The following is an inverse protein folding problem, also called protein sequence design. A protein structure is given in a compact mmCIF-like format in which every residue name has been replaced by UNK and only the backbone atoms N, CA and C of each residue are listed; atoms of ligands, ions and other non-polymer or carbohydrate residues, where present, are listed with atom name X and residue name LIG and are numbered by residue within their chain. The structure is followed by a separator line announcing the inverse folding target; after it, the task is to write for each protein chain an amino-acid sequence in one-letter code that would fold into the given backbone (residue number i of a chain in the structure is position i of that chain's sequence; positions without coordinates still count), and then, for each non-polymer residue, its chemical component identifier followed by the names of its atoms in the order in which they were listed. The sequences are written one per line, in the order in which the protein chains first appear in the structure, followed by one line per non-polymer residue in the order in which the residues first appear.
data_IF_493143329654
#
_entry.id   IF_493143329654
#
_cell.length_a   1.000
_cell.length_b   1.000
_cell.length_c   1.000
_cell.angle_alpha   90.00
_cell.angle_beta   90.00
_cell.angle_gamma   90.00
#
_symmetry.space_group_name_H-M   'P 1'
#
loop_
_entity.id
_entity.type
_entity.pdbx_description
1 polymer ?
#
# COMPACT_ATOMS: atom_id res chain seq x y z
N UNK A 1 22.09 17.55 9.27
CA UNK A 1 22.16 16.84 8.48
C UNK A 1 22.09 15.28 9.48
N UNK A 2 23.14 14.62 9.96
CA UNK A 2 23.22 13.94 10.87
C UNK A 2 22.29 12.93 11.43
N UNK A 3 20.94 13.61 12.03
CA UNK A 3 19.97 13.24 12.62
C UNK A 3 19.36 11.52 12.03
N UNK A 4 19.60 11.84 10.50
CA UNK A 4 19.08 10.43 9.84
C UNK A 4 20.20 9.52 9.43
N UNK A 5 19.75 8.46 9.70
CA UNK A 5 21.09 7.15 9.83
C UNK A 5 21.63 6.68 8.93
N UNK A 6 20.58 7.11 7.68
CA UNK A 6 20.43 7.15 6.06
C UNK A 6 20.51 8.01 4.95
N UNK A 7 21.61 9.34 5.78
CA UNK A 7 22.14 10.13 5.05
C UNK A 7 20.78 11.06 4.10
N UNK A 8 19.28 10.68 4.35
CA UNK A 8 18.15 11.40 3.94
C UNK A 8 18.32 13.24 2.96
N UNK A 9 19.45 13.53 4.23
CA UNK A 9 19.44 14.99 4.31
C UNK A 9 20.77 15.83 4.04
N UNK A 10 20.69 16.79 3.09
CA UNK A 10 22.51 17.48 3.00
C UNK A 10 22.22 18.65 2.85
N UNK A 11 23.43 19.01 3.09
CA UNK A 11 23.49 20.55 3.62
C UNK A 11 24.15 21.07 2.19
N UNK A 12 23.78 22.21 1.41
CA UNK A 12 24.42 23.27 0.87
C UNK A 12 24.68 24.14 1.14
N UNK A 13 26.10 24.62 0.81
CA UNK A 13 26.31 26.53 0.79
C UNK A 13 26.07 27.54 0.02
N UNK A 14 24.87 27.92 -0.22
CA UNK A 14 24.50 28.69 -1.03
C UNK A 14 25.64 30.28 -0.99
N UNK A 15 26.23 30.44 -0.02
CA UNK A 15 26.68 31.88 -0.12
C UNK A 15 28.22 31.55 -0.12
N UNK A 16 28.78 32.66 -1.31
CA UNK A 16 30.19 33.09 -2.10
C UNK A 16 31.00 33.32 -0.75
N UNK A 17 30.40 33.64 0.85
CA UNK A 17 30.94 34.02 1.82
C UNK A 17 30.95 33.38 3.16
N UNK A 18 30.61 32.01 2.74
CA UNK A 18 30.44 31.29 3.92
C UNK A 18 29.37 31.93 5.19
N UNK A 19 27.84 31.45 4.94
CA UNK A 19 26.97 32.17 5.51
C UNK A 19 25.29 31.69 5.26
N UNK A 20 25.12 30.36 5.92
CA UNK A 20 23.67 30.27 6.25
C UNK A 20 22.97 29.44 5.21
N UNK A 21 24.07 28.28 5.33
CA UNK A 21 23.18 26.72 4.08
C UNK A 21 21.97 26.11 4.42
N UNK A 22 21.56 25.70 3.32
CA UNK A 22 20.02 24.83 3.14
C UNK A 22 20.31 23.83 3.10
N UNK A 23 19.28 23.07 4.72
CA UNK A 23 19.12 21.70 4.81
C UNK A 23 18.32 21.13 3.20
N UNK A 24 18.61 20.28 2.38
CA UNK A 24 17.84 20.03 1.94
C UNK A 24 17.18 18.06 1.69
N UNK A 25 15.94 17.56 1.21
CA UNK A 25 15.61 16.45 1.36
C UNK A 25 16.23 15.67 0.24
N UNK A 26 17.81 15.30 0.12
CA UNK A 26 18.52 14.69 -1.03
C UNK A 26 18.07 12.94 -1.09
N UNK A 27 17.91 11.95 -0.50
CA UNK A 27 17.29 10.75 -0.67
C UNK A 27 16.46 10.45 0.33
N UNK A 28 15.38 10.96 0.01
CA UNK A 28 14.07 10.54 0.52
C UNK A 28 13.76 9.00 0.22
N UNK A 29 13.35 7.98 -0.42
CA UNK A 29 13.48 6.51 -0.73
C UNK A 29 14.63 6.19 0.76
N UNK A 30 15.31 6.59 1.14
CA UNK A 30 16.19 5.94 1.75
C UNK A 30 15.95 6.21 3.30
N UNK A 31 15.08 7.02 3.68
CA UNK A 31 14.92 7.02 5.34
C UNK A 31 13.72 5.17 5.58
N UNK A 32 14.09 5.25 6.34
CA UNK A 32 13.66 3.94 7.76
C UNK A 32 12.85 4.37 8.35
N UNK A 33 12.24 5.77 8.44
CA UNK A 33 11.19 6.02 9.14
C UNK A 33 11.33 5.91 10.76
N UNK A 34 13.05 5.74 10.79
CA UNK A 34 13.26 5.76 12.15
C UNK A 34 12.86 7.15 13.23
N UNK A 35 11.99 8.06 12.84
CA UNK A 35 11.53 9.35 13.74
C UNK A 35 12.86 9.93 14.08
N UNK A 36 14.05 9.75 13.99
CA UNK A 36 15.11 10.56 14.71
C UNK A 36 15.54 11.96 14.43
N UNK A 37 15.26 12.74 12.99
CA UNK A 37 14.62 14.12 12.33
C UNK A 37 13.85 14.84 13.03
N UNK A 38 12.83 13.70 13.45
CA UNK A 38 11.64 14.45 14.18
C UNK A 38 11.39 14.76 15.62
N UNK A 39 12.45 14.01 16.09
CA UNK A 39 13.13 13.70 17.82
C UNK A 39 14.00 15.01 17.89
N UNK A 40 14.96 15.05 17.29
CA UNK A 40 16.01 16.23 16.75
C UNK A 40 15.63 17.51 16.90
N UNK A 41 14.48 18.09 15.68
CA UNK A 41 13.99 19.06 15.35
C UNK A 41 13.16 19.41 17.06
N UNK A 42 12.25 18.74 17.32
CA UNK A 42 11.90 18.69 19.06
C UNK A 42 12.92 19.04 20.02
N UNK A 43 13.81 18.51 19.99
CA UNK A 43 15.39 19.07 20.98
C UNK A 43 15.64 20.36 20.33
N UNK A 44 15.57 20.88 19.34
CA UNK A 44 16.21 22.03 18.73
C UNK A 44 15.01 22.55 19.03
N UNK A 45 14.21 23.30 19.55
CA UNK A 45 12.50 23.80 19.76
C UNK A 45 11.96 23.96 18.41
N UNK A 46 12.46 23.48 17.45
CA UNK A 46 11.98 24.09 15.78
C UNK A 46 10.63 22.82 15.60
N UNK A 47 9.51 23.46 15.83
CA UNK A 47 7.94 23.13 15.05
C UNK A 47 8.05 23.00 13.73
N UNK A 48 7.57 21.92 13.62
CA UNK A 48 6.81 22.19 12.04
C UNK A 48 7.75 22.21 10.69
N UNK A 49 9.08 22.24 11.23
CA UNK A 49 10.49 21.97 10.06
C UNK A 49 10.69 20.64 9.74
N UNK A 50 10.43 19.32 10.06
CA UNK A 50 10.31 18.40 9.50
C UNK A 50 9.24 17.58 9.57
N UNK A 51 8.94 17.17 8.64
CA UNK A 51 7.26 15.91 8.81
C UNK A 51 7.64 14.47 7.62
N UNK A 52 7.54 13.21 8.56
CA UNK A 52 7.82 12.30 7.62
C UNK A 52 6.89 11.37 7.44
N UNK A 53 6.29 11.23 6.72
CA UNK A 53 4.82 10.25 6.13
C UNK A 53 5.25 9.50 4.81
N UNK A 54 4.60 8.14 4.76
CA UNK A 54 4.51 7.74 3.50
C UNK A 54 3.71 8.25 2.86
N UNK A 55 3.94 8.08 1.36
CA UNK A 55 3.00 7.95 -0.02
C UNK A 55 1.54 6.89 -0.30
N UNK A 56 0.72 6.61 0.31
CA UNK A 56 0.15 5.92 0.22
C UNK A 56 -0.49 5.14 -1.01
N UNK A 57 0.15 5.94 -1.99
CA UNK A 57 -0.13 5.60 -3.67
C UNK A 57 0.31 5.10 -4.42
N UNK A 58 2.48 5.18 -4.00
CA UNK A 58 3.32 4.69 -4.40
C UNK A 58 4.29 3.63 -3.33
N UNK A 59 4.41 2.40 -4.18
CA UNK A 59 4.61 1.10 -3.48
C UNK A 59 6.68 0.54 -4.09
N UNK A 60 7.15 0.88 -3.48
CA UNK A 60 8.65 0.32 -3.92
C UNK A 60 8.46 -0.72 -3.64
N UNK A 61 8.69 -2.18 -4.26
CA UNK A 61 9.19 -3.32 -4.39
C UNK A 61 10.29 -3.91 -4.86
N UNK A 62 11.00 -4.44 -3.39
CA UNK A 62 12.03 -5.44 -3.43
C UNK A 62 11.40 -6.88 -3.55
N UNK A 63 12.23 -7.59 -4.66
CA UNK A 63 11.74 -9.21 -4.66
C UNK A 63 12.97 -9.88 -5.14
N UNK A 64 13.52 -10.96 -4.21
CA UNK A 64 14.38 -11.47 -4.21
C UNK A 64 13.81 -13.29 -4.51
N UNK A 65 14.60 -13.79 -5.95
CA UNK A 65 14.76 -14.85 -6.19
C UNK A 65 15.10 -15.76 -4.87
N UNK A 66 15.20 -17.54 -4.71
CA UNK A 66 15.98 -18.80 -4.30
C UNK A 66 16.71 -18.83 -5.75
N UNK A 67 16.39 -19.15 -6.77
CA UNK A 67 17.21 -19.07 -7.27
C UNK A 67 16.90 -20.09 -8.84
N UNK A 68 15.43 -20.42 -8.67
CA UNK A 68 14.39 -21.22 -8.80
C UNK A 68 13.55 -20.62 -10.57
N UNK A 69 13.42 -19.43 -9.84
CA UNK A 69 12.80 -18.22 -10.52
C UNK A 69 13.45 -17.33 -11.06
N UNK A 70 13.39 -16.02 -12.13
CA UNK A 70 13.56 -14.97 -11.89
C UNK A 70 12.42 -13.71 -11.58
N UNK A 71 12.80 -13.14 -10.64
CA UNK A 71 12.18 -12.10 -9.99
C UNK A 71 11.29 -11.77 -10.50
N UNK A 72 11.26 -11.12 -12.08
CA UNK A 72 9.99 -10.53 -12.55
C UNK A 72 9.52 -11.38 -12.81
N UNK A 73 9.67 -12.78 -13.25
CA UNK A 73 8.55 -13.82 -13.46
C UNK A 73 7.60 -14.29 -12.39
N UNK A 74 8.33 -14.29 -10.97
CA UNK A 74 7.55 -14.31 -10.12
C UNK A 74 6.32 -13.53 -9.72
N UNK A 75 7.00 -12.15 -9.81
CA UNK A 75 6.07 -10.82 -10.48
C UNK A 75 5.19 -11.26 -11.12
N UNK A 76 5.04 -11.65 -12.36
CA UNK A 76 3.48 -11.51 -13.57
C UNK A 76 2.94 -12.82 -13.07
N UNK A 77 3.83 -13.77 -12.50
CA UNK A 77 2.97 -14.77 -11.98
C UNK A 77 1.83 -14.67 -10.71
N UNK A 78 2.37 -13.48 -9.58
CA UNK A 78 1.62 -13.19 -8.65
C UNK A 78 0.03 -12.95 -9.59
N UNK A 79 0.14 -11.62 -10.08
CA UNK A 79 -0.38 -10.93 -11.04
C UNK A 79 -1.74 -12.01 -11.72
N UNK A 80 -1.16 -12.83 -12.58
CA UNK A 80 -2.17 -13.86 -13.10
C UNK A 80 -2.78 -14.69 -12.27
N UNK A 81 -2.25 -15.23 -10.90
CA UNK A 81 -2.73 -15.79 -9.62
C UNK A 81 -3.56 -14.79 -9.23
N UNK A 82 -3.71 -13.92 -8.87
CA UNK A 82 -4.56 -12.95 -8.16
C UNK A 82 -5.79 -12.84 -9.21
N UNK A 83 -5.26 -12.27 -10.90
CA UNK A 83 -6.51 -12.01 -11.73
C UNK A 83 -7.77 -13.16 -11.35
N UNK A 84 -7.20 -14.84 -11.80
CA UNK A 84 -7.74 -15.63 -12.03
C UNK A 84 -8.59 -15.71 -10.33
N UNK A 85 -8.25 -15.62 -9.34
CA UNK A 85 -8.95 -15.93 -7.81
C UNK A 85 -9.86 -14.92 -8.13
N UNK A 86 -9.83 -13.99 -8.66
CA UNK A 86 -11.11 -12.81 -8.90
C UNK A 86 -11.67 -13.21 -10.08
N UNK A 87 -11.67 -14.00 -11.18
CA UNK A 87 -12.49 -14.45 -12.34
C UNK A 87 -13.00 -15.41 -11.43
N UNK A 88 -12.38 -16.33 -10.86
CA UNK A 88 -13.13 -17.24 -10.00
C UNK A 88 -14.25 -17.33 -9.08
N UNK A 89 -14.23 -16.17 -8.36
CA UNK A 89 -14.71 -15.37 -7.07
C UNK A 89 -15.67 -14.70 -7.56
N UNK A 90 -15.83 -13.80 -8.83
CA UNK A 90 -16.83 -13.74 -9.48
C UNK A 90 -17.78 -14.57 -10.12
N UNK A 91 -17.38 -15.99 -10.91
CA UNK A 91 -17.74 -17.19 -11.26
C UNK A 91 -19.02 -18.13 -9.75
N UNK A 92 -18.02 -18.23 -8.84
CA UNK A 92 -18.97 -18.81 -7.60
C UNK A 92 -19.85 -17.23 -7.40
N UNK A 93 -19.79 -16.53 -6.99
CA UNK A 93 -20.70 -15.38 -6.58
C UNK A 93 -22.05 -15.00 -7.41
N UNK A 94 -21.61 -15.25 -8.66
CA UNK A 94 -23.07 -14.93 -9.56
C UNK A 94 -23.61 -16.47 -9.35
N UNK A 95 -23.07 -18.13 -9.74
CA UNK A 95 -23.59 -19.42 -9.10
C UNK A 95 -24.30 -18.80 -7.83
N UNK A 96 -23.97 -18.18 -6.59
CA UNK A 96 -24.49 -18.62 -5.51
C UNK A 96 -25.67 -17.48 -5.45
N UNK A 97 -25.75 -16.16 -5.78
CA UNK A 97 -26.71 -15.66 -6.19
C UNK A 97 -28.06 -16.32 -7.06
N UNK A 98 -27.98 -16.64 -8.02
CA UNK A 98 -28.41 -17.66 -8.91
C UNK A 98 -29.04 -18.40 -8.01
N UNK A 99 -28.33 -19.38 -7.44
CA UNK A 99 -29.12 -20.38 -6.46
C UNK A 99 -29.94 -19.96 -5.56
N UNK A 100 -29.73 -18.58 -4.66
CA UNK A 100 -30.95 -17.92 -3.88
C UNK A 100 -31.78 -17.74 -4.89
N UNK A 101 -31.88 -16.96 -5.91
CA UNK A 101 -33.21 -16.83 -6.69
C UNK A 101 -34.17 -17.90 -7.05
N UNK A 102 -33.48 -18.45 -7.05
CA UNK A 102 -34.43 -19.92 -7.51
C UNK A 102 -34.87 -20.56 -6.48
N UNK A 103 -34.37 -20.58 -5.19
CA UNK A 103 -35.50 -21.10 -4.24
C UNK A 103 -36.13 -20.46 -3.50
N UNK A 104 -35.58 -19.00 -3.34
CA UNK A 104 -37.01 -18.17 -3.74
C UNK A 104 -38.25 -18.75 -4.87
N UNK A 105 -38.10 -18.46 -5.65
CA UNK A 105 -39.61 -19.06 -6.45
C UNK A 105 -40.13 -20.16 -6.04
N UNK A 106 -39.17 -21.56 -5.57
CA UNK A 106 -39.91 -22.55 -5.49
C UNK A 106 -40.26 -22.80 -4.02
N UNK A 107 -40.16 -21.62 -3.18
CA UNK A 107 -40.91 -21.52 -1.84
C UNK A 107 -42.32 -20.83 -2.01
N UNK A 108 -42.62 -19.85 -3.06
CA UNK A 108 -43.65 -19.32 -2.92
C UNK A 108 -44.69 -20.37 -4.33
N UNK A 109 -44.38 -21.44 -4.93
CA UNK A 109 -44.96 -22.33 -5.63
C UNK A 109 -45.99 -23.47 -4.91
N UNK A 110 -45.11 -23.91 -3.84
CA UNK A 110 -45.67 -24.94 -3.35
C UNK A 110 -46.75 -24.31 -1.57
N UNK A 111 -47.28 -23.24 -1.53
CA UNK A 111 -47.79 -22.90 -0.74
C UNK A 111 -49.55 -23.46 -1.30
N UNK A 112 -50.30 -24.62 0.02
CA UNK A 112 -51.37 -25.24 -0.67
C UNK A 112 -52.35 -24.38 -0.84
N UNK A 113 -52.86 -24.17 -1.85
CA UNK A 113 -54.53 -23.62 -2.18
C UNK A 113 -55.30 -23.70 -0.56
N UNK A 114 -55.58 -22.87 0.10
CA UNK A 114 -56.60 -22.87 0.75
C UNK A 114 -58.04 -23.17 0.34
N UNK A 115 -58.38 -24.52 0.90
CA UNK A 115 -59.85 -24.44 0.86
C UNK A 115 -60.80 -23.86 1.18
N UNK A 116 -61.37 -23.21 0.06
CA UNK A 116 -62.66 -22.29 0.35
C UNK A 116 -63.88 -22.87 0.42
N UNK A 117 -64.44 -22.69 1.69
CA UNK A 117 -65.65 -23.25 1.98
C UNK A 117 -67.06 -22.01 1.13
#
# INVERSE_FOLDING_TARGET
AESCPRNVFEFEDDTQLGGNGILRVANPLDCMYCSQCTKKAKELNLKGVVEVSPDERTFLFTVESTGVMPAEKIVQMAFDILRNKLGDLETHAAAAAARATGQQQQQQQHAPHGDFR
#
